data_IF_304851416714
#
_entry.id   IF_304851416714
#
_cell.length_a   1.000
_cell.length_b   1.000
_cell.length_c   1.000
_cell.angle_alpha   90.00
_cell.angle_beta   90.00
_cell.angle_gamma   90.00
#
_symmetry.space_group_name_H-M   'P 1'
#
loop_
_entity.id
_entity.type
_entity.pdbx_description
1 polymer ?
#
# COMPACT_ATOMS: atom_id res chain seq x y z
N UNK A 1 -16.39 -7.40 -7.98
CA UNK A 1 -16.66 -7.21 -9.16
C UNK A 1 -16.94 -8.44 -10.20
N UNK A 2 -17.82 -8.57 -10.70
CA UNK A 2 -18.34 -9.42 -11.77
C UNK A 2 -17.77 -8.65 -12.74
N UNK A 3 -16.79 -10.00 -13.92
CA UNK A 3 -16.55 -9.77 -15.23
C UNK A 3 -18.13 -9.94 -16.09
N UNK A 4 -17.73 -9.91 -17.62
CA UNK A 4 -18.36 -10.26 -18.36
C UNK A 4 -18.78 -11.59 -18.31
N UNK A 5 -18.16 -12.56 -18.10
CA UNK A 5 -18.23 -14.05 -17.77
C UNK A 5 -18.52 -14.38 -16.95
N UNK A 6 -19.02 -13.79 -15.54
CA UNK A 6 -19.37 -14.11 -14.47
C UNK A 6 -18.43 -14.63 -13.34
N UNK A 7 -17.09 -14.18 -13.68
CA UNK A 7 -16.18 -13.99 -12.86
C UNK A 7 -16.09 -13.31 -11.55
N UNK A 8 -16.10 -13.35 -10.56
CA UNK A 8 -16.30 -12.49 -9.25
C UNK A 8 -14.19 -12.53 -8.99
N UNK A 9 -13.59 -11.11 -8.60
CA UNK A 9 -12.37 -10.83 -8.68
C UNK A 9 -12.54 -10.08 -7.07
N UNK A 10 -11.73 -10.50 -6.39
CA UNK A 10 -11.93 -9.96 -5.10
C UNK A 10 -10.41 -9.46 -5.00
N UNK A 11 -10.12 -8.13 -4.41
CA UNK A 11 -8.71 -7.75 -4.22
C UNK A 11 -8.78 -6.65 -2.81
N UNK A 12 -7.63 -6.98 -2.42
CA UNK A 12 -7.83 -5.80 -0.98
C UNK A 12 -7.17 -4.27 -1.27
N UNK A 13 -7.39 -3.12 -0.29
CA UNK A 13 -6.98 -2.11 -0.88
C UNK A 13 -6.10 -1.45 0.16
N UNK A 14 -4.95 -1.07 -0.09
CA UNK A 14 -4.04 -0.90 0.72
C UNK A 14 -3.79 0.74 0.79
N UNK A 15 -4.23 1.37 1.85
CA UNK A 15 -4.47 2.97 2.16
C UNK A 15 -3.26 3.64 3.10
N UNK A 16 -2.32 4.73 2.62
CA UNK A 16 -1.13 5.01 3.52
C UNK A 16 -1.99 6.27 3.17
N UNK A 17 -1.81 7.10 4.75
CA UNK A 17 -2.49 8.33 4.77
C UNK A 17 -1.23 9.36 5.61
N UNK A 18 -0.77 10.42 5.06
CA UNK A 18 0.16 11.54 5.93
C UNK A 18 -0.90 12.55 6.04
N UNK A 19 -1.46 12.40 7.44
CA UNK A 19 -2.33 13.52 7.90
C UNK A 19 -1.73 14.82 7.94
N UNK A 20 -0.28 15.59 7.76
CA UNK A 20 -0.04 16.63 8.30
C UNK A 20 0.37 17.45 6.22
N UNK A 21 0.58 16.05 5.71
CA UNK A 21 0.44 16.61 4.48
C UNK A 21 -0.77 16.74 3.83
N UNK A 22 -1.72 16.38 3.91
CA UNK A 22 -2.76 15.21 3.09
C UNK A 22 -2.48 14.57 1.86
N UNK A 23 -1.24 14.20 1.97
CA UNK A 23 -0.91 12.99 1.10
C UNK A 23 -1.43 11.73 1.13
N UNK A 24 -1.69 11.13 0.16
CA UNK A 24 -2.60 9.61 0.02
C UNK A 24 -1.87 9.00 -0.90
N UNK A 25 -1.52 7.56 -0.49
CA UNK A 25 -0.84 6.44 -1.64
C UNK A 25 -2.16 5.27 -1.35
N UNK A 26 -2.06 5.05 -2.38
CA UNK A 26 -3.18 3.78 -2.53
C UNK A 26 -2.79 2.56 -3.60
N UNK A 27 -2.58 1.50 -2.89
CA UNK A 27 -2.24 0.44 -3.95
C UNK A 27 -3.13 -1.11 -3.73
N UNK A 28 -3.56 -1.59 -4.67
CA UNK A 28 -4.28 -3.08 -5.02
C UNK A 28 -3.49 -3.92 -4.50
N UNK A 29 -4.17 -4.83 -3.70
CA UNK A 29 -3.43 -6.24 -3.36
C UNK A 29 -4.35 -7.08 -3.52
N UNK A 30 -3.89 -8.40 -3.85
CA UNK A 30 -4.74 -9.60 -4.27
C UNK A 30 -4.76 -10.46 -2.56
N UNK A 31 -3.37 -9.45 -1.74
CA UNK A 31 -3.78 -10.87 -0.13
C UNK A 31 -3.33 -9.90 0.38
N UNK A 32 -3.23 -10.40 1.66
CA UNK A 32 -3.17 -9.38 3.51
C UNK A 32 -2.17 -10.30 4.12
N UNK A 33 -0.75 -10.33 3.83
CA UNK A 33 0.08 -11.31 4.06
C UNK A 33 1.18 -10.11 4.43
N UNK A 34 1.84 -10.61 5.57
CA UNK A 34 2.76 -9.39 6.23
C UNK A 34 3.83 -8.77 5.42
N UNK A 35 4.45 -10.42 4.17
CA UNK A 35 5.14 -9.54 3.11
C UNK A 35 4.63 -8.63 2.47
N UNK A 36 3.41 -8.91 1.84
CA UNK A 36 2.77 -7.93 0.84
C UNK A 36 2.48 -6.34 1.56
N UNK A 37 2.05 -6.71 2.63
CA UNK A 37 2.18 -5.12 3.88
C UNK A 37 3.28 -4.43 3.73
N UNK A 38 4.49 -5.13 4.15
CA UNK A 38 5.81 -4.33 4.04
C UNK A 38 6.39 -4.17 2.76
N UNK A 39 5.92 -5.03 1.65
CA UNK A 39 6.17 -4.12 0.40
C UNK A 39 5.30 -3.06 -0.10
N UNK A 40 4.25 -3.22 0.26
CA UNK A 40 3.25 -2.02 0.39
C UNK A 40 3.85 -0.57 1.12
N UNK A 41 4.17 -1.12 2.44
CA UNK A 41 4.68 0.29 3.02
C UNK A 41 6.25 0.95 1.87
N UNK A 42 6.71 -0.06 1.90
CA UNK A 42 7.92 0.55 1.81
C UNK A 42 8.18 1.86 0.15
N UNK A 43 6.93 0.88 -0.66
CA UNK A 43 6.74 1.73 -1.62
C UNK A 43 5.88 3.34 -1.30
N UNK A 44 5.14 3.07 -0.38
CA UNK A 44 4.31 4.21 0.08
C UNK A 44 5.58 5.08 0.53
N UNK A 45 6.51 4.76 1.72
CA UNK A 45 7.73 5.41 1.80
C UNK A 45 8.57 6.11 0.84
N UNK A 46 9.07 5.24 -0.46
CA UNK A 46 9.38 5.71 -1.48
C UNK A 46 9.03 7.13 -2.23
N UNK A 47 7.22 6.80 -2.08
CA UNK A 47 6.71 7.62 -3.45
C UNK A 47 6.28 8.77 -2.23
N UNK A 48 6.48 8.93 -1.30
CA UNK A 48 6.15 10.19 0.05
C UNK A 48 7.65 10.87 0.11
N UNK A 49 8.67 10.38 -1.02
CA UNK A 49 10.11 11.04 -0.64
C UNK A 49 10.07 10.93 1.10
N UNK A 50 10.15 9.83 1.58
CA UNK A 50 10.11 9.81 2.94
C UNK A 50 10.41 8.62 3.57
N UNK A 51 11.49 8.15 3.68
CA UNK A 51 11.45 7.10 5.42
C UNK A 51 12.40 8.05 6.27
N UNK A 52 12.41 8.26 7.31
CA UNK A 52 12.84 9.57 7.69
C UNK A 52 14.18 8.39 8.16
N UNK A 53 14.82 9.10 7.55
CA UNK A 53 16.31 8.79 7.32
C UNK A 53 17.27 7.91 9.09
N UNK A 54 16.56 8.82 10.14
CA UNK A 54 16.84 8.31 11.04
C UNK A 54 17.00 7.09 12.14
N UNK A 55 15.93 6.53 11.33
CA UNK A 55 15.72 4.47 11.67
C UNK A 55 15.93 3.51 11.17
N UNK A 56 16.95 3.44 10.35
CA UNK A 56 16.99 2.20 9.82
C UNK A 56 18.01 1.78 10.23
N UNK A 57 19.36 2.04 11.08
CA UNK A 57 20.35 1.69 11.64
C UNK A 57 19.95 1.06 13.37
N UNK A 58 19.27 -0.10 13.79
CA UNK A 58 19.70 -0.44 14.93
C UNK A 58 19.67 -2.10 15.01
#
# INVERSE_FOLDING_TARGET
MHDKFGRTYQFNIFLYVLHYSKMKYITLTWDRKQDTLFECLKDAFEYTEGVPKRNLVR
#
